data_IF_107668813417
#
_entry.id   IF_107668813417
#
_cell.length_a   1.000
_cell.length_b   1.000
_cell.length_c   1.000
_cell.angle_alpha   90.00
_cell.angle_beta   90.00
_cell.angle_gamma   90.00
#
_symmetry.space_group_name_H-M   'P 1'
#
loop_
_entity.id
_entity.type
_entity.pdbx_description
1 polymer ?
#
# COMPACT_ATOMS: atom_id res chain seq x y z
N UNK A 1 -38.66 40.80 22.54
CA UNK A 1 -37.10 40.42 22.60
C UNK A 1 -36.37 41.28 22.80
N UNK A 2 -35.38 41.71 23.71
CA UNK A 2 -34.22 43.35 23.51
C UNK A 2 -33.75 42.98 22.46
N UNK A 3 -33.30 43.47 22.19
CA UNK A 3 -32.46 44.18 20.59
C UNK A 3 -30.83 43.74 21.18
N UNK A 4 -30.63 43.78 22.40
CA UNK A 4 -29.27 43.13 22.92
C UNK A 4 -28.94 41.45 23.04
N UNK A 5 -30.67 41.27 23.31
CA UNK A 5 -30.58 39.44 23.20
C UNK A 5 -30.49 38.85 21.83
N UNK A 6 -31.16 39.69 20.85
CA UNK A 6 -31.25 39.52 19.45
C UNK A 6 -29.83 39.33 18.81
N UNK A 7 -28.96 40.47 19.21
CA UNK A 7 -27.58 40.74 18.90
C UNK A 7 -26.18 39.59 19.16
N UNK A 8 -26.45 39.58 20.34
CA UNK A 8 -26.17 38.22 21.44
C UNK A 8 -26.63 36.85 20.69
N UNK A 9 -27.46 36.85 20.25
CA UNK A 9 -27.91 35.61 19.10
C UNK A 9 -27.38 34.89 18.14
N UNK A 10 -27.60 36.47 17.46
CA UNK A 10 -26.53 36.55 16.10
C UNK A 10 -25.29 36.25 16.24
N UNK A 11 -24.68 36.76 17.42
CA UNK A 11 -23.06 36.98 17.25
C UNK A 11 -22.72 34.80 17.73
N UNK A 12 -23.40 34.18 18.85
CA UNK A 12 -23.12 33.26 18.55
C UNK A 12 -23.64 32.16 17.53
N UNK A 13 -24.68 32.00 16.94
CA UNK A 13 -25.31 31.84 15.56
C UNK A 13 -24.63 31.99 14.44
N UNK A 14 -23.34 32.88 14.75
CA UNK A 14 -22.71 33.18 13.26
C UNK A 14 -21.30 32.31 13.49
N UNK A 15 -20.76 32.50 15.06
CA UNK A 15 -19.66 31.51 15.46
C UNK A 15 -19.96 30.56 15.15
N UNK A 16 -20.68 29.07 15.60
CA UNK A 16 -21.30 28.44 15.65
C UNK A 16 -21.49 27.87 14.20
N UNK A 17 -21.72 28.52 12.99
CA UNK A 17 -21.97 28.78 11.53
C UNK A 17 -20.46 28.29 11.10
N UNK A 18 -19.71 29.52 11.38
CA UNK A 18 -18.27 29.29 10.94
C UNK A 18 -17.17 28.14 11.49
N UNK A 19 -17.84 27.98 12.83
CA UNK A 19 -17.27 26.59 13.79
C UNK A 19 -17.73 25.04 12.71
N UNK A 20 -18.59 24.85 12.08
CA UNK A 20 -19.51 24.23 11.54
C UNK A 20 -18.79 23.75 10.23
N UNK A 21 -18.97 25.02 9.53
CA UNK A 21 -17.91 25.26 8.30
C UNK A 21 -16.55 25.09 8.15
N UNK A 22 -15.79 25.52 9.55
CA UNK A 22 -14.36 24.86 9.41
C UNK A 22 -14.38 23.67 9.94
N UNK A 23 -15.04 22.40 10.52
CA UNK A 23 -15.31 21.37 10.54
C UNK A 23 -15.26 20.12 9.65
N UNK A 24 -16.63 20.60 8.90
CA UNK A 24 -16.85 19.93 7.40
C UNK A 24 -15.79 20.57 6.51
N UNK A 25 -14.50 21.65 6.45
CA UNK A 25 -13.93 21.82 5.90
C UNK A 25 -12.86 21.09 6.38
N UNK A 26 -12.65 20.41 7.61
CA UNK A 26 -11.49 19.70 7.82
C UNK A 26 -11.88 18.02 7.43
N UNK A 27 -13.07 17.69 7.96
CA UNK A 27 -13.53 16.35 7.74
C UNK A 27 -13.49 16.09 5.93
N UNK A 28 -13.87 17.17 5.40
CA UNK A 28 -14.62 17.04 3.83
C UNK A 28 -12.91 16.92 3.01
N UNK A 29 -12.32 18.63 3.34
CA UNK A 29 -11.15 19.00 2.14
C UNK A 29 -10.07 18.80 2.48
N UNK A 30 -9.89 18.18 3.88
CA UNK A 30 -8.25 18.25 4.68
C UNK A 30 -8.24 16.81 4.99
N UNK A 31 -9.60 16.16 5.43
CA UNK A 31 -9.30 14.35 5.68
C UNK A 31 -8.63 13.33 5.45
N UNK A 32 -8.01 13.61 3.59
CA UNK A 32 -7.00 12.91 2.85
C UNK A 32 -5.26 13.12 3.05
N UNK A 33 -5.27 14.33 3.61
CA UNK A 33 -3.72 15.32 3.45
C UNK A 33 -3.35 14.88 5.47
N UNK A 34 -4.91 14.78 6.31
CA UNK A 34 -4.07 14.63 7.63
C UNK A 34 -3.96 13.11 8.09
N UNK A 35 -5.31 12.11 6.92
CA UNK A 35 -4.68 10.83 7.02
C UNK A 35 -3.60 10.47 6.34
N UNK A 36 -2.72 10.59 5.68
CA UNK A 36 -1.32 10.86 5.03
C UNK A 36 -0.47 11.45 5.12
N UNK A 37 -0.80 12.22 6.65
CA UNK A 37 0.52 12.86 7.49
C UNK A 37 1.69 12.00 7.52
N UNK A 38 3.07 12.41 7.68
CA UNK A 38 4.05 11.34 8.17
C UNK A 38 4.22 11.25 9.33
N UNK A 39 3.31 11.88 10.12
CA UNK A 39 3.76 11.91 11.79
C UNK A 39 1.89 11.21 12.38
N UNK A 40 1.11 10.60 11.28
CA UNK A 40 -0.25 9.76 11.85
C UNK A 40 0.39 8.53 12.34
N UNK A 41 0.82 8.09 13.45
CA UNK A 41 1.18 6.93 14.31
C UNK A 41 -0.06 6.00 14.27
N UNK A 42 -1.62 5.94 14.31
CA UNK A 42 -2.56 5.73 14.44
C UNK A 42 -2.74 4.77 13.00
N UNK A 43 -2.78 5.69 12.23
CA UNK A 43 -2.67 5.06 10.57
C UNK A 43 -1.56 3.84 10.28
N UNK A 44 -0.25 4.15 10.76
CA UNK A 44 0.73 3.20 10.47
C UNK A 44 0.57 2.22 11.47
N UNK A 45 -0.06 2.52 12.58
CA UNK A 45 0.00 1.02 13.88
C UNK A 45 -1.45 0.16 13.51
N UNK A 46 -1.99 0.44 13.06
CA UNK A 46 -3.01 -0.15 12.39
C UNK A 46 -2.20 -1.05 10.81
N UNK A 47 -1.58 -0.87 9.98
CA UNK A 47 -0.63 -1.49 9.02
C UNK A 47 0.21 -1.86 9.16
N UNK A 48 0.48 -1.52 10.85
CA UNK A 48 1.74 -2.70 11.39
C UNK A 48 1.17 -4.25 12.08
N UNK A 49 -0.26 -4.24 12.69
CA UNK A 49 -0.80 -4.66 13.60
C UNK A 49 -1.91 -5.28 12.62
N UNK A 50 -2.11 -5.16 11.56
CA UNK A 50 -3.09 -5.95 10.37
C UNK A 50 -2.11 -6.83 9.56
N UNK A 51 -2.94 -8.18 9.20
CA UNK A 51 -2.12 -8.79 8.23
C UNK A 51 -2.71 -8.63 7.14
N UNK A 52 -1.16 -7.79 6.41
CA UNK A 52 -1.84 -7.53 4.92
C UNK A 52 -1.53 -8.57 4.09
N UNK A 53 -2.62 -9.22 3.15
CA UNK A 53 -2.74 -9.83 2.07
C UNK A 53 -1.63 -10.47 1.21
N UNK A 54 -1.86 -11.43 0.91
CA UNK A 54 -0.19 -11.60 0.14
C UNK A 54 -0.59 -11.05 -1.22
N UNK A 55 0.49 -11.10 -2.16
CA UNK A 55 0.53 -11.03 -3.86
C UNK A 55 1.15 -12.57 -4.47
N UNK A 56 -0.25 -13.07 -4.97
CA UNK A 56 -0.06 -14.27 -5.68
C UNK A 56 0.39 -14.25 -6.87
N UNK A 57 0.78 -15.29 -7.55
CA UNK A 57 0.89 -15.35 -9.17
C UNK A 57 0.00 -16.02 -9.68
N UNK A 58 -0.94 -15.92 -10.92
CA UNK A 58 -1.79 -16.60 -12.10
C UNK A 58 -1.29 -18.15 -11.58
N UNK A 59 -0.23 -18.85 -11.09
CA UNK A 59 -0.07 -20.19 -10.93
C UNK A 59 -0.33 -20.73 -9.51
N UNK A 60 -0.26 -19.56 -8.86
CA UNK A 60 -0.57 -20.02 -6.90
C UNK A 60 0.78 -19.81 -6.69
N UNK A 61 1.58 -19.13 -7.32
CA UNK A 61 2.98 -18.92 -6.09
C UNK A 61 2.88 -17.51 -5.44
N UNK A 62 3.02 -17.70 -3.75
CA UNK A 62 2.57 -16.37 -3.13
C UNK A 62 4.50 -15.63 -2.95
N UNK A 63 3.90 -14.26 -4.10
CA UNK A 63 5.58 -13.75 -4.13
C UNK A 63 5.99 -12.69 -2.91
N UNK A 64 4.69 -12.01 -2.16
CA UNK A 64 4.59 -11.52 -1.15
C UNK A 64 4.12 -12.05 -0.02
N UNK A 65 4.59 -12.13 0.86
CA UNK A 65 3.80 -12.64 2.54
C UNK A 65 3.80 -11.73 3.34
N UNK A 66 3.02 -11.23 4.49
CA UNK A 66 3.12 -11.31 6.21
C UNK A 66 3.25 -11.98 6.84
N UNK A 67 4.24 -12.13 7.73
CA UNK A 67 4.65 -12.77 8.62
C UNK A 67 4.87 -12.17 10.11
N UNK A 68 4.73 -12.90 11.26
CA UNK A 68 4.46 -12.59 12.29
C UNK A 68 5.40 -11.87 12.93
N UNK A 69 6.05 -11.09 13.44
CA UNK A 69 7.40 -10.56 14.04
C UNK A 69 7.65 -11.16 15.29
N UNK A 70 8.70 -11.73 15.48
CA UNK A 70 9.19 -11.99 16.76
C UNK A 70 8.64 -11.56 18.17
N UNK A 71 8.04 -10.45 18.39
CA UNK A 71 7.58 -9.14 19.13
C UNK A 71 6.12 -10.17 19.31
N UNK A 72 5.51 -10.54 18.01
CA UNK A 72 3.90 -10.64 18.25
C UNK A 72 3.02 -9.90 18.26
N UNK A 73 3.22 -8.77 18.36
CA UNK A 73 2.78 -7.87 17.85
C UNK A 73 2.17 -7.07 16.55
N UNK A 74 3.39 -7.57 15.63
CA UNK A 74 3.76 -6.58 14.35
C UNK A 74 3.64 -7.83 13.43
N UNK A 75 3.14 -6.97 12.30
CA UNK A 75 3.61 -8.37 11.24
C UNK A 75 4.74 -7.45 9.67
N UNK A 76 5.75 -7.76 9.76
CA UNK A 76 6.52 -7.76 8.77
C UNK A 76 6.28 -8.76 7.13
N UNK A 77 6.69 -7.73 6.43
CA UNK A 77 6.61 -8.22 4.98
C UNK A 77 7.97 -8.97 4.60
N UNK A 78 7.48 -9.92 3.88
CA UNK A 78 8.88 -11.14 3.47
C UNK A 78 7.90 -11.45 1.83
N UNK A 79 9.07 -11.36 1.12
CA UNK A 79 9.23 -11.47 -0.35
C UNK A 79 9.93 -12.20 -0.76
N UNK A 80 9.24 -13.53 -0.86
CA UNK A 80 9.93 -15.03 -1.38
C UNK A 80 10.54 -15.63 -2.48
N UNK A 81 10.04 -14.64 -3.93
CA UNK A 81 10.30 -14.73 -5.25
C UNK A 81 11.24 -13.82 -5.23
N UNK A 82 11.94 -13.22 -5.14
CA UNK A 82 13.41 -13.24 -5.71
C UNK A 82 13.50 -11.56 -6.07
N UNK A 83 14.86 -10.91 -6.69
CA UNK A 83 14.49 -9.99 -7.14
C UNK A 83 13.90 -9.41 -9.09
N UNK A 84 13.89 -10.21 -9.53
CA UNK A 84 12.94 -10.68 -10.63
C UNK A 84 11.65 -10.47 -10.61
N UNK A 85 10.75 -9.98 -9.56
CA UNK A 85 9.51 -9.82 -9.25
C UNK A 85 9.60 -8.15 -8.31
N UNK A 86 10.99 -7.77 -7.70
CA UNK A 86 11.08 -6.78 -7.22
C UNK A 86 10.30 -5.55 -8.22
N UNK A 87 10.19 -5.48 -9.13
CA UNK A 87 9.53 -4.50 -9.98
C UNK A 87 8.04 -4.79 -9.90
N UNK A 88 7.75 -5.47 -10.14
CA UNK A 88 5.98 -5.92 -10.08
C UNK A 88 5.59 -5.33 -8.67
N UNK A 89 5.86 -6.47 -7.63
CA UNK A 89 5.55 -6.34 -5.93
C UNK A 89 5.52 -4.82 -5.26
N UNK A 90 6.96 -4.48 -6.49
CA UNK A 90 7.96 -2.82 -5.39
C UNK A 90 8.28 -3.30 -3.74
N UNK A 91 8.03 -2.42 -3.10
CA UNK A 91 8.43 -2.59 -1.77
C UNK A 91 7.52 -1.88 -0.95
N UNK A 92 7.77 -2.56 0.42
CA UNK A 92 6.78 -2.27 1.54
C UNK A 92 7.55 -1.76 2.52
N UNK A 93 7.91 -0.53 2.79
CA UNK A 93 8.61 -0.21 4.98
C UNK A 93 8.10 0.56 5.00
N UNK A 94 7.71 1.07 6.51
CA UNK A 94 7.57 1.60 7.63
C UNK A 94 8.44 2.74 7.58
N UNK A 95 9.66 2.88 6.95
CA UNK A 95 10.15 4.02 6.87
C UNK A 95 10.36 4.88 5.60
N UNK A 96 10.91 4.00 4.42
CA UNK A 96 10.71 4.20 2.98
C UNK A 96 9.81 3.94 2.28
N UNK A 97 8.45 3.74 2.67
CA UNK A 97 7.27 3.64 1.98
C UNK A 97 6.81 2.71 1.15
N UNK A 98 6.39 2.84 -0.05
CA UNK A 98 5.70 1.86 -0.79
C UNK A 98 5.52 2.08 -1.94
N UNK A 99 6.57 1.40 -2.98
CA UNK A 99 5.90 1.60 -4.67
C UNK A 99 5.34 0.33 -5.25
N UNK A 100 4.93 0.23 -6.45
CA UNK A 100 4.08 -0.46 -7.53
C UNK A 100 3.18 -0.90 -7.32
N UNK A 101 2.79 -2.41 -7.18
CA UNK A 101 1.50 -2.70 -6.40
C UNK A 101 1.23 -2.52 -5.27
N UNK A 102 2.07 -2.59 -4.38
CA UNK A 102 2.58 -2.65 -2.86
C UNK A 102 1.81 -1.07 -2.65
N UNK A 103 1.84 0.25 -3.11
CA UNK A 103 1.81 1.38 -3.18
C UNK A 103 0.03 1.25 -3.90
N UNK A 104 -0.31 1.02 -5.21
CA UNK A 104 -1.86 0.96 -5.56
C UNK A 104 -2.53 0.15 -5.03
N UNK A 105 -2.59 -1.00 -4.68
CA UNK A 105 -3.59 -2.07 -4.25
C UNK A 105 -3.44 -1.91 -2.73
N UNK A 106 -2.77 -0.82 -1.77
CA UNK A 106 -2.33 -0.78 -0.75
C UNK A 106 -3.71 -0.91 0.21
N UNK A 107 -4.77 -0.30 -0.12
CA UNK A 107 -5.80 -0.53 0.83
C UNK A 107 -7.02 -1.90 0.74
N UNK A 108 -6.58 -2.45 -0.16
CA UNK A 108 -7.19 -3.70 -0.90
C UNK A 108 -6.13 -4.34 0.06
N UNK A 109 -4.95 -4.50 0.16
CA UNK A 109 -3.83 -5.53 0.63
C UNK A 109 -4.10 -4.81 2.06
N UNK A 110 -4.70 -3.98 2.95
CA UNK A 110 -5.28 -3.81 3.76
C UNK A 110 -6.44 -3.71 4.62
N UNK A 111 -7.37 -4.64 3.44
CA UNK A 111 -8.48 -4.95 3.74
C UNK A 111 -9.71 -3.83 3.99
N UNK A 112 -9.23 -2.67 3.87
CA UNK A 112 -9.91 -1.15 3.79
C UNK A 112 -10.88 -1.29 3.20
N UNK A 113 -11.20 -1.74 1.73
CA UNK A 113 -12.18 -1.23 0.76
C UNK A 113 -13.26 -2.48 0.94
N UNK A 114 -12.81 -3.80 1.78
CA UNK A 114 -13.84 -4.34 1.62
C UNK A 114 -14.92 -4.87 2.88
N UNK A 115 -15.35 -3.56 3.05
CA UNK A 115 -16.20 -3.12 4.22
C UNK A 115 -17.70 -3.27 3.29
N UNK A 116 -17.95 -4.60 2.66
CA UNK A 116 -18.96 -5.26 1.71
C UNK A 116 -20.05 -5.13 2.96
N UNK A 117 -19.82 -5.88 4.10
CA UNK A 117 -20.92 -6.31 5.04
C UNK A 117 -21.09 -5.71 6.52
N UNK A 118 -22.39 -5.48 6.82
CA UNK A 118 -22.29 -5.25 7.96
C UNK A 118 -21.82 -5.71 9.17
N UNK A 119 -21.35 -7.07 9.05
CA UNK A 119 -20.77 -7.83 10.36
C UNK A 119 -19.11 -6.78 10.13
N UNK A 120 -18.83 -6.41 8.88
CA UNK A 120 -16.99 -6.09 8.85
C UNK A 120 -17.25 -4.90 8.86
N UNK A 121 -18.40 -4.26 9.16
CA UNK A 121 -17.94 -2.83 10.08
C UNK A 121 -18.64 -3.03 11.60
N UNK A 122 -19.24 -3.94 11.72
CA UNK A 122 -19.15 -4.55 13.41
C UNK A 122 -17.49 -4.82 14.13
N UNK A 123 -17.18 -5.77 12.81
CA UNK A 123 -15.84 -6.05 13.68
C UNK A 123 -14.62 -5.02 13.33
N UNK A 124 -15.07 -3.95 12.64
CA UNK A 124 -14.17 -2.71 12.66
C UNK A 124 -14.49 -1.91 13.92
N UNK A 125 -15.63 -1.62 14.44
CA UNK A 125 -16.18 -1.14 15.08
C UNK A 125 -15.85 -1.51 16.77
N UNK A 126 -15.86 -3.21 16.82
CA UNK A 126 -15.21 -3.89 17.58
C UNK A 126 -13.99 -4.20 17.95
N UNK A 127 -13.03 -3.98 17.25
CA UNK A 127 -11.60 -3.56 16.99
C UNK A 127 -10.98 -4.92 16.67
N UNK A 128 -11.77 -5.93 16.32
CA UNK A 128 -11.23 -7.30 15.48
C UNK A 128 -10.51 -7.17 13.90
N UNK A 129 -9.17 -7.01 13.88
CA UNK A 129 -8.10 -7.11 12.86
C UNK A 129 -8.58 -8.06 12.17
N UNK A 130 -9.41 -8.09 11.28
CA UNK A 130 -9.66 -8.45 9.49
C UNK A 130 -8.63 -8.46 8.79
N UNK A 131 -8.05 -9.29 8.37
CA UNK A 131 -6.40 -9.76 7.50
C UNK A 131 -7.00 -8.81 6.12
N UNK A 132 -6.07 -8.63 5.24
CA UNK A 132 -6.48 -7.55 3.99
C UNK A 132 -6.28 -8.99 3.00
N UNK A 133 -6.67 -8.46 1.85
CA UNK A 133 -7.36 -8.99 0.93
C UNK A 133 -5.99 -9.79 0.26
N UNK A 134 -5.66 -10.84 -0.32
CA UNK A 134 -5.12 -11.30 -1.14
C UNK A 134 -4.96 -10.56 -2.68
N UNK A 135 -3.89 -10.21 -3.42
CA UNK A 135 -4.01 -10.25 -4.58
C UNK A 135 -3.53 -10.86 -5.79
N UNK A 136 -4.64 -11.91 -6.60
CA UNK A 136 -3.72 -12.68 -7.82
C UNK A 136 -3.98 -11.51 -8.95
N UNK A 137 -2.46 -12.33 -9.67
CA UNK A 137 -1.88 -11.31 -10.85
C UNK A 137 -2.31 -12.39 -11.63
N UNK A 138 -2.11 -11.58 -13.09
CA UNK A 138 -1.84 -12.50 -14.25
C UNK A 138 -0.58 -12.91 -14.56
N UNK A 139 0.25 -12.68 -13.75
CA UNK A 139 1.69 -13.06 -13.92
C UNK A 139 1.87 -14.40 -13.82
N UNK A 140 2.81 -15.05 -14.99
CA UNK A 140 2.94 -16.56 -15.16
C UNK A 140 4.66 -16.59 -14.38
N UNK A 141 4.61 -17.43 -13.14
CA UNK A 141 6.24 -17.24 -12.37
C UNK A 141 6.80 -17.48 -12.88
N UNK A 142 6.61 -18.61 -14.68
CA UNK A 142 8.04 -19.44 -15.42
C UNK A 142 8.30 -18.49 -16.41
N UNK A 143 7.53 -17.61 -16.97
CA UNK A 143 7.31 -16.77 -17.88
C UNK A 143 8.69 -15.44 -17.01
N UNK A 144 7.76 -15.21 -16.41
CA UNK A 144 8.37 -14.29 -15.17
C UNK A 144 9.96 -14.60 -14.87
N UNK A 145 10.66 -15.95 -14.61
CA UNK A 145 11.49 -15.91 -13.99
C UNK A 145 12.61 -15.82 -15.20
N UNK A 146 12.01 -16.90 -16.80
CA UNK A 146 12.85 -17.19 -17.89
C UNK A 146 13.08 -15.22 -18.79
N UNK A 147 11.89 -14.57 -18.52
CA UNK A 147 11.77 -13.54 -18.98
C UNK A 147 13.29 -12.62 -18.33
N UNK A 148 13.16 -12.51 -17.04
CA UNK A 148 14.34 -12.06 -16.33
C UNK A 148 15.75 -12.60 -15.84
N UNK A 149 15.40 -13.81 -16.45
CA UNK A 149 17.13 -14.55 -16.03
C UNK A 149 17.44 -14.18 -17.82
N UNK A 150 16.87 -14.18 -18.58
CA UNK A 150 17.34 -13.92 -20.10
C UNK A 150 18.29 -12.08 -20.27
N UNK A 151 17.48 -11.23 -19.23
CA UNK A 151 18.54 -10.12 -19.16
C UNK A 151 19.45 -10.28 -17.87
N UNK A 152 19.84 -10.85 -17.12
CA UNK A 152 20.88 -10.93 -16.44
C UNK A 152 22.20 -10.62 -17.20
N UNK A 153 22.66 -9.47 -16.51
CA UNK A 153 24.05 -8.78 -17.09
C UNK A 153 23.68 -7.76 -18.47
N UNK A 154 22.53 -7.08 -19.01
CA UNK A 154 21.88 -6.58 -19.45
C UNK A 154 21.11 -5.65 -19.07
N UNK A 155 20.97 -4.40 -18.83
CA UNK A 155 20.33 -3.14 -18.72
C UNK A 155 19.01 -3.25 -19.53
N UNK A 156 17.90 -3.22 -19.34
CA UNK A 156 16.73 -3.40 -20.35
C UNK A 156 15.44 -3.62 -19.24
N UNK A 157 14.28 -4.12 -20.01
CA UNK A 157 12.89 -4.91 -19.52
C UNK A 157 12.68 -5.54 -20.47
N UNK A 158 11.67 -6.75 -20.06
CA UNK A 158 10.88 -7.26 -20.99
C UNK A 158 9.55 -7.41 -20.53
N UNK A 159 8.65 -7.58 -21.58
CA UNK A 159 7.28 -7.37 -21.29
C UNK A 159 6.58 -8.29 -22.14
N UNK A 160 5.50 -9.53 -21.30
CA UNK A 160 5.13 -10.57 -21.96
C UNK A 160 3.35 -10.13 -21.83
N UNK A 161 2.47 -10.52 -23.10
CA UNK A 161 1.32 -9.89 -22.98
C UNK A 161 0.43 -10.86 -23.73
N UNK A 162 -0.62 -11.59 -22.96
CA UNK A 162 -1.22 -12.23 -23.77
C UNK A 162 -2.48 -11.55 -24.97
N UNK A 163 -2.23 -11.37 -26.33
CA UNK A 163 -2.65 -10.23 -27.02
C UNK A 163 -4.11 -10.80 -27.18
N UNK A 164 -5.11 -12.24 -27.05
CA UNK A 164 -6.68 -12.25 -26.16
C UNK A 164 -7.25 -11.89 -25.57
N UNK A 165 -6.42 -11.61 -24.03
CA UNK A 165 -7.05 -11.14 -23.32
C UNK A 165 -6.41 -9.94 -22.51
N UNK A 166 -5.48 -9.56 -23.01
CA UNK A 166 -5.01 -8.26 -22.85
C UNK A 166 -4.18 -8.46 -21.32
N UNK A 167 -3.82 -9.81 -20.73
CA UNK A 167 -3.18 -10.17 -19.41
C UNK A 167 -1.46 -10.21 -19.38
N UNK A 168 -0.81 -9.17 -18.43
CA UNK A 168 0.52 -9.38 -18.45
C UNK A 168 0.89 -10.42 -17.85
N UNK A 169 1.86 -11.47 -18.63
CA UNK A 169 2.10 -12.71 -18.11
C UNK A 169 3.61 -12.77 -17.61
N UNK A 170 4.54 -11.58 -17.92
CA UNK A 170 5.75 -11.09 -17.64
C UNK A 170 6.07 -9.67 -17.66
N UNK A 171 6.47 -9.42 -16.52
CA UNK A 171 7.14 -7.82 -16.95
C UNK A 171 8.69 -7.70 -15.89
N UNK A 172 9.27 -8.01 -16.85
CA UNK A 172 10.86 -8.16 -16.05
C UNK A 172 11.81 -6.71 -16.31
N UNK A 173 12.33 -6.59 -15.85
CA UNK A 173 13.67 -5.21 -15.47
C UNK A 173 14.80 -5.34 -15.09
N UNK A 174 16.06 -5.26 -15.44
CA UNK A 174 17.22 -5.80 -15.08
C UNK A 174 18.21 -4.39 -14.80
N UNK A 175 18.79 -3.85 -13.83
CA UNK A 175 19.34 -4.79 -12.29
C UNK A 175 17.59 -4.55 -11.60
N UNK A 176 17.53 -5.46 -11.39
CA UNK A 176 16.38 -5.77 -9.62
C UNK A 176 16.99 -5.58 -8.43
N UNK A 177 16.13 -5.57 -7.16
CA UNK A 177 16.66 -5.31 -6.03
C UNK A 177 16.04 -5.90 -5.17
N UNK A 178 16.79 -6.53 -3.83
CA UNK A 178 15.80 -7.32 -2.97
C UNK A 178 14.67 -6.56 -1.93
N UNK A 179 13.17 -6.46 -2.16
CA UNK A 179 13.08 -5.92 -0.88
C UNK A 179 13.23 -6.02 0.02
N UNK A 180 13.47 -7.06 0.58
CA UNK A 180 13.88 -8.00 2.01
C UNK A 180 14.90 -7.14 2.65
N UNK A 181 16.07 -6.71 1.72
CA UNK A 181 17.23 -6.37 2.27
C UNK A 181 17.37 -4.55 1.80
N UNK A 182 16.04 -3.94 1.70
CA UNK A 182 16.28 -2.85 0.92
C UNK A 182 16.47 -1.52 2.04
N UNK A 183 16.49 -1.92 3.59
CA UNK A 183 16.89 -0.65 4.38
C UNK A 183 18.24 -0.50 4.66
N UNK A 184 19.20 -1.89 3.93
CA UNK A 184 20.24 -1.95 4.43
C UNK A 184 20.96 -1.13 3.39
N UNK A 185 20.49 -1.89 1.64
CA UNK A 185 20.85 -1.69 0.46
C UNK A 185 20.74 0.12 -0.07
N UNK A 186 20.06 0.59 0.66
CA UNK A 186 19.01 1.68 0.61
C UNK A 186 20.17 3.12 -0.61
N UNK A 187 20.81 3.09 0.41
CA UNK A 187 21.74 4.14 0.37
C UNK A 187 22.55 3.80 -0.80
N UNK A 188 22.92 2.71 -1.20
CA UNK A 188 23.47 2.10 -2.12
C UNK A 188 22.62 2.24 -3.63
N UNK A 189 21.70 1.50 -3.27
CA UNK A 189 20.36 1.49 -4.15
C UNK A 189 19.83 3.35 -5.10
N UNK A 190 19.55 4.13 -4.11
CA UNK A 190 19.77 5.59 -4.76
C UNK A 190 20.74 5.59 -5.80
N UNK A 191 22.16 5.67 -5.18
CA UNK A 191 22.86 6.38 -5.83
C UNK A 191 23.80 5.37 -7.35
N UNK A 192 23.09 4.25 -7.49
CA UNK A 192 23.12 3.70 -8.64
C UNK A 192 23.05 4.09 -9.67
N UNK A 193 23.99 4.08 -10.65
CA UNK A 193 23.72 4.63 -12.18
C UNK A 193 22.81 3.59 -12.80
N UNK A 194 22.68 2.61 -12.31
CA UNK A 194 22.17 1.76 -12.82
C UNK A 194 20.73 1.48 -12.68
N UNK A 195 20.07 2.53 -11.84
CA UNK A 195 19.05 2.81 -11.61
C UNK A 195 17.59 1.58 -11.08
N UNK A 196 18.18 0.68 -10.09
CA UNK A 196 17.60 -0.16 -10.04
C UNK A 196 16.37 -0.45 -9.21
N UNK A 197 16.09 0.99 -8.80
CA UNK A 197 14.19 1.07 -8.06
C UNK A 197 13.52 1.35 -9.45
N UNK A 198 13.75 1.83 -10.67
CA UNK A 198 13.17 1.66 -11.97
C UNK A 198 12.78 0.80 -12.59
N UNK A 199 11.18 0.75 -13.43
CA UNK A 199 11.31 0.41 -14.42
C UNK A 199 11.09 1.07 -15.39
#
# INVERSE_FOLDING_TARGET
>A
MDKRIRYLLLFFGTIFVLLVVNLTYLQVFSADKLINHQYNTRALTEELTTKRGSIITADGIEIAQSERSSSGKKYDRFYSAGEGFSHITGYYDSRLGRTALERTYNDELLGKDSADTVSDYIDRIVGRNQPGNDLILTIDSKIQRTAYQSLIGRRGSVVAINPKTGAVLALASYPGFNPNTLRKDWKKLIKDEASPLLN
#
